data_IF_200991971062
#
_entry.id   IF_200991971062
#
_cell.length_a   1.000
_cell.length_b   1.000
_cell.length_c   1.000
_cell.angle_alpha   90.00
_cell.angle_beta   90.00
_cell.angle_gamma   90.00
#
_symmetry.space_group_name_H-M   'P 1'
#
loop_
_entity.id
_entity.type
_entity.pdbx_description
1 polymer ?
#
# COMPACT_ATOMS: atom_id res chain seq x y z
N UNK A 1 -13.17 10.32 -12.27
CA UNK A 1 -12.19 10.11 -13.06
C UNK A 1 -11.06 9.50 -12.48
N UNK A 2 -11.00 8.30 -13.04
CA UNK A 2 -9.59 7.62 -12.53
C UNK A 2 -7.88 7.85 -12.93
N UNK A 3 -7.06 7.73 -12.08
CA UNK A 3 -5.41 8.33 -12.58
C UNK A 3 -5.25 7.00 -13.64
N UNK A 4 -4.96 8.06 -14.50
CA UNK A 4 -4.05 6.97 -15.75
C UNK A 4 -3.09 6.53 -15.43
N UNK A 5 -2.20 5.61 -16.44
CA UNK A 5 -0.70 4.95 -16.10
C UNK A 5 0.25 6.13 -16.17
N UNK A 6 -0.07 7.18 -17.16
CA UNK A 6 0.98 8.19 -16.83
C UNK A 6 0.96 8.98 -15.55
N UNK A 7 -0.22 9.27 -14.98
CA UNK A 7 -0.27 9.81 -13.81
C UNK A 7 -0.29 9.25 -12.59
N UNK A 8 -0.45 7.52 -12.76
CA UNK A 8 0.72 6.84 -11.73
C UNK A 8 2.21 7.26 -12.11
N UNK A 9 2.46 6.80 -13.15
CA UNK A 9 4.14 7.35 -12.91
C UNK A 9 4.53 8.55 -12.37
N UNK A 10 3.95 9.67 -12.26
CA UNK A 10 4.12 10.69 -11.91
C UNK A 10 4.09 10.69 -10.06
N UNK A 11 2.83 9.66 -9.67
CA UNK A 11 2.52 9.75 -8.63
C UNK A 11 3.68 9.10 -7.59
N UNK A 12 4.35 7.76 -8.54
CA UNK A 12 5.39 7.06 -7.84
C UNK A 12 6.72 7.77 -8.12
N UNK A 13 7.13 8.37 -8.96
CA UNK A 13 8.01 9.32 -9.01
C UNK A 13 7.92 10.05 -7.86
N UNK A 14 6.85 11.16 -7.51
CA UNK A 14 7.17 11.75 -6.39
C UNK A 14 6.91 11.06 -4.95
N UNK A 15 6.97 9.86 -4.79
CA UNK A 15 6.90 9.01 -3.96
C UNK A 15 7.86 8.34 -3.58
N UNK A 16 9.36 8.39 -4.75
CA UNK A 16 10.29 8.01 -4.44
C UNK A 16 11.40 8.05 -2.61
N UNK A 17 11.11 9.26 -2.23
CA UNK A 17 11.73 9.96 -0.72
C UNK A 17 11.04 9.33 -0.01
N UNK A 18 9.60 8.23 -0.47
CA UNK A 18 9.92 6.91 1.13
C UNK A 18 10.52 5.93 1.28
N UNK A 19 11.56 5.71 0.07
CA UNK A 19 12.22 4.54 0.28
C UNK A 19 12.84 4.53 0.96
N UNK A 20 13.06 3.49 1.60
CA UNK A 20 14.52 3.02 3.15
C UNK A 20 13.06 3.57 4.40
N UNK A 21 12.21 4.05 4.35
CA UNK A 21 11.28 4.03 5.25
C UNK A 21 10.70 3.01 6.07
N UNK A 22 10.22 3.09 7.46
CA UNK A 22 9.69 1.70 7.71
C UNK A 22 8.22 1.61 8.25
N UNK A 23 7.53 0.82 7.83
CA UNK A 23 5.94 0.71 8.49
C UNK A 23 5.82 0.68 10.42
N UNK A 24 5.32 1.85 10.59
CA UNK A 24 5.01 1.74 12.10
C UNK A 24 3.86 1.71 12.53
N UNK A 25 3.00 1.48 11.19
CA UNK A 25 1.75 0.98 11.61
C UNK A 25 0.77 1.15 10.49
N UNK A 26 -0.42 0.09 10.61
CA UNK A 26 -1.54 0.00 9.31
C UNK A 26 -2.94 0.11 9.29
N UNK A 27 -3.67 0.83 9.01
CA UNK A 27 -5.03 0.80 9.30
C UNK A 27 -5.66 0.33 7.60
N UNK A 28 -6.72 -0.35 7.67
CA UNK A 28 -7.65 -0.35 6.54
C UNK A 28 -9.02 0.60 6.89
N UNK A 29 -9.25 1.89 6.75
CA UNK A 29 -10.45 2.78 6.65
C UNK A 29 -11.63 1.63 5.89
N UNK A 30 -11.55 0.81 5.05
CA UNK A 30 -12.54 0.48 4.11
C UNK A 30 -11.59 -0.94 3.42
N UNK A 31 -12.34 -1.72 2.73
CA UNK A 31 -11.51 -3.21 2.93
C UNK A 31 -10.68 -3.14 1.42
N UNK A 32 -10.62 -2.14 0.51
CA UNK A 32 -9.81 -2.10 -0.18
C UNK A 32 -9.06 -0.58 -0.22
N UNK A 33 -8.76 -0.22 0.84
CA UNK A 33 -8.04 1.12 0.96
C UNK A 33 -6.92 1.00 2.54
N UNK A 34 -5.52 0.78 2.20
CA UNK A 34 -4.60 0.75 3.16
C UNK A 34 -4.08 2.20 3.35
N UNK A 35 -4.20 2.64 4.69
CA UNK A 35 -3.18 3.88 5.36
C UNK A 35 -2.10 3.45 5.79
N UNK A 36 -0.58 3.61 5.33
CA UNK A 36 0.58 2.72 5.95
C UNK A 36 1.18 4.30 7.14
N UNK A 37 1.07 4.32 7.69
CA UNK A 37 2.58 5.17 8.62
C UNK A 37 3.53 4.65 8.50
N UNK A 38 4.51 5.83 7.53
CA UNK A 38 5.12 5.51 7.54
C UNK A 38 6.51 6.17 8.04
N UNK A 39 8.02 5.85 8.57
CA UNK A 39 8.96 6.49 9.61
C UNK A 39 9.87 6.34 9.05
N UNK A 40 10.69 7.52 8.23
CA UNK A 40 11.86 7.78 7.33
C UNK A 40 12.45 9.30 7.28
N UNK A 41 14.15 9.36 7.22
CA UNK A 41 14.75 10.34 6.92
C UNK A 41 13.79 11.50 7.51
N UNK A 42 13.93 11.04 9.31
CA UNK A 42 13.94 12.46 10.05
C UNK A 42 11.83 12.62 10.55
N UNK A 43 11.67 12.15 9.58
CA UNK A 43 9.75 12.27 9.42
C UNK A 43 9.20 11.25 9.52
N UNK A 44 7.79 11.53 9.82
CA UNK A 44 6.61 10.62 9.84
C UNK A 44 5.73 11.15 8.98
N UNK A 45 4.85 9.95 7.88
CA UNK A 45 4.01 10.59 7.23
C UNK A 45 3.23 9.06 6.72
N UNK A 46 1.72 10.03 6.80
CA UNK A 46 0.76 8.25 6.39
C UNK A 46 0.31 8.67 4.70
N UNK A 47 0.80 7.33 4.09
CA UNK A 47 0.61 6.96 2.77
C UNK A 47 -0.79 6.16 2.74
N UNK A 48 -1.69 7.09 1.79
CA UNK A 48 -2.78 6.44 2.06
C UNK A 48 -3.01 5.44 0.33
N UNK A 49 -3.38 4.31 0.19
CA UNK A 49 -3.60 3.48 -0.95
C UNK A 49 -4.61 3.35 -1.09
N UNK A 50 -5.91 3.09 -2.31
CA UNK A 50 -6.82 3.30 -2.12
C UNK A 50 -7.28 2.31 -3.46
N UNK A 51 -7.99 1.47 -3.94
CA UNK A 51 -8.51 0.34 -5.14
C UNK A 51 -10.19 0.87 -4.66
N UNK A 52 -10.75 1.34 -3.66
CA UNK A 52 -12.19 1.44 -4.10
C UNK A 52 -12.45 1.89 -5.27
N UNK A 53 -13.53 1.31 -5.82
CA UNK A 53 -14.11 1.82 -7.07
C UNK A 53 -14.79 3.25 -7.20
N UNK A 54 -14.41 4.14 -7.99
CA UNK A 54 -14.67 5.15 -8.15
C UNK A 54 -13.68 5.88 -7.47
N UNK A 55 -13.05 5.59 -6.57
CA UNK A 55 -12.08 6.50 -5.13
C UNK A 55 -10.86 6.21 -5.43
N UNK A 56 -10.52 5.13 -6.41
CA UNK A 56 -8.85 4.67 -6.75
C UNK A 56 -8.29 6.18 -6.35
N UNK A 57 -6.62 5.95 -5.72
CA UNK A 57 -6.00 6.89 -5.35
C UNK A 57 -4.36 6.68 -4.73
N UNK A 58 -3.65 7.04 -4.78
CA UNK A 58 -2.47 6.73 -4.50
C UNK A 58 -2.04 7.84 -3.58
N UNK A 59 -1.79 8.80 -2.69
CA UNK A 59 -1.12 9.88 -2.36
C UNK A 59 -1.03 9.90 -0.35
N UNK A 60 0.11 10.95 -0.04
CA UNK A 60 0.64 11.36 1.36
C UNK A 60 -1.11 12.39 2.08
N UNK A 61 -1.25 11.61 2.77
CA UNK A 61 -2.42 12.55 3.97
C UNK A 61 -1.95 13.59 4.35
N UNK A 62 -2.50 14.91 4.21
CA UNK A 62 -2.30 15.80 5.51
C UNK A 62 -2.46 15.68 6.84
N UNK A 63 -3.53 15.03 7.08
CA UNK A 63 -4.36 15.02 8.40
C UNK A 63 -4.84 13.61 8.13
N UNK A 64 -4.27 12.68 9.46
CA UNK A 64 -4.65 11.54 9.41
C UNK A 64 -5.98 10.83 10.67
N UNK A 65 -7.07 10.99 9.97
CA UNK A 65 -8.21 10.52 10.76
C UNK A 65 -7.66 8.91 11.31
N UNK A 66 -7.64 8.84 12.27
CA UNK A 66 -7.36 6.73 13.07
C UNK A 66 -8.81 6.50 12.89
N UNK A 67 -9.33 5.25 12.25
CA UNK A 67 -10.38 4.43 12.20
C UNK A 67 -10.88 4.38 13.55
N UNK A 68 -12.29 4.74 14.10
CA UNK A 68 -12.92 4.34 14.99
C UNK A 68 -13.43 2.96 14.80
N UNK A 69 -12.65 2.16 16.26
CA UNK A 69 -13.34 0.97 16.15
C UNK A 69 -12.31 -0.33 16.21
N UNK A 70 -12.66 -1.67 16.31
CA UNK A 70 -12.15 -2.83 16.49
C UNK A 70 -10.57 -2.92 15.09
N UNK A 71 -9.86 -3.62 15.29
CA UNK A 71 -9.40 -4.15 13.88
C UNK A 71 -9.88 -4.90 13.34
N UNK A 72 -10.13 -5.18 11.88
CA UNK A 72 -11.11 -5.91 11.06
C UNK A 72 -9.92 -7.37 11.02
N UNK A 73 -10.48 -8.58 11.01
CA UNK A 73 -9.29 -9.49 10.80
C UNK A 73 -8.30 -9.43 9.63
N UNK A 74 -8.69 -9.17 8.54
CA UNK A 74 -7.72 -8.32 7.54
C UNK A 74 -7.13 -7.47 7.79
N UNK A 75 -6.96 -6.07 8.62
CA UNK A 75 -6.07 -5.29 9.54
C UNK A 75 -4.91 -6.22 10.26
N UNK A 76 -5.66 -7.10 10.48
CA UNK A 76 -4.36 -7.76 12.27
C UNK A 76 -4.08 -8.89 10.35
N UNK A 77 -4.00 -8.72 9.73
CA UNK A 77 -3.19 -10.17 8.92
C UNK A 77 -2.36 -9.00 8.18
N UNK A 78 -2.36 -7.96 7.44
CA UNK A 78 -1.85 -6.79 6.81
C UNK A 78 -1.27 -6.52 8.02
N UNK A 79 -1.18 -6.32 9.05
CA UNK A 79 -0.38 -5.76 10.22
C UNK A 79 0.55 -6.59 10.55
N UNK A 80 0.30 -7.60 10.79
CA UNK A 80 1.71 -8.71 10.95
C UNK A 80 2.35 -9.26 10.11
N UNK A 81 1.94 -8.62 8.50
CA UNK A 81 2.76 -8.87 7.51
C UNK A 81 3.90 -7.67 7.54
N UNK A 82 3.23 -6.09 7.39
CA UNK A 82 3.57 -5.18 6.81
C UNK A 82 4.25 -4.60 7.98
N UNK A 83 3.77 -4.02 9.66
CA UNK A 83 4.28 -3.27 10.50
C UNK A 83 5.82 -3.55 10.92
N UNK A 84 7.01 -3.23 11.02
CA UNK A 84 8.20 -3.27 11.50
C UNK A 84 8.67 -3.19 9.67
N UNK A 85 8.60 -3.28 8.96
CA UNK A 85 9.01 -3.87 7.84
C UNK A 85 9.77 -2.70 6.86
N UNK A 86 10.53 -2.54 6.02
CA UNK A 86 10.98 -1.34 5.31
C UNK A 86 10.86 -1.39 4.15
N UNK A 87 10.29 -0.24 3.48
CA UNK A 87 9.73 -0.34 1.99
C UNK A 87 10.58 0.09 1.47
N UNK A 88 11.40 -0.74 0.38
CA UNK A 88 12.54 -1.08 -0.49
C UNK A 88 12.55 -0.35 -1.59
N UNK A 89 11.02 -0.78 -2.50
CA UNK A 89 10.68 -0.15 -3.58
C UNK A 89 9.46 -0.43 -3.38
N UNK A 90 8.57 1.40 -4.31
CA UNK A 90 7.72 1.49 -4.91
C UNK A 90 7.59 1.57 -6.56
N UNK A 91 7.42 0.47 -7.27
CA UNK A 91 7.51 0.92 -8.55
C UNK A 91 5.96 0.58 -9.38
N UNK A 92 5.61 1.24 -10.56
CA UNK A 92 4.66 1.13 -11.57
C UNK A 92 5.07 -0.34 -12.36
N UNK A 93 3.77 -1.60 -12.31
CA UNK A 93 4.00 -2.86 -13.41
C UNK A 93 3.28 -2.69 -14.42
N UNK A 94 4.70 -2.77 -15.90
CA UNK A 94 4.13 -2.89 -16.88
C UNK A 94 3.80 -1.36 -17.38
N UNK A 95 3.57 -0.63 -16.89
CA UNK A 95 3.55 0.78 -17.58
C UNK A 95 1.98 0.57 -17.29
N UNK A 96 1.15 -0.15 -16.63
CA UNK A 96 -0.30 -0.05 -16.38
C UNK A 96 -0.73 0.43 -14.88
N UNK A 97 -1.75 1.08 -14.02
CA UNK A 97 -2.10 1.10 -13.35
C UNK A 97 -2.24 0.54 -12.32
N UNK A 98 -0.99 -0.28 -11.80
CA UNK A 98 -0.59 -1.03 -11.36
C UNK A 98 0.77 -1.12 -10.35
N UNK A 99 0.23 -0.33 -8.68
CA UNK A 99 1.92 -0.02 -7.93
C UNK A 99 2.14 -1.29 -7.32
N UNK A 100 3.28 -1.44 -7.11
CA UNK A 100 3.44 -2.56 -5.92
C UNK A 100 4.34 -1.68 -5.21
N UNK A 101 4.13 -1.58 -3.89
CA UNK A 101 4.93 -1.59 -2.36
C UNK A 101 5.96 -2.62 -1.95
N UNK A 102 7.22 -2.99 -2.54
CA UNK A 102 8.05 -3.77 -1.71
C UNK A 102 8.70 -3.30 -0.29
N UNK A 103 8.62 -4.76 0.63
CA UNK A 103 8.52 -4.40 1.57
C UNK A 103 10.18 -5.55 2.15
N UNK A 104 10.87 -5.30 3.10
CA UNK A 104 12.12 -5.79 3.71
C UNK A 104 11.96 -6.44 5.53
N UNK A 105 11.21 -7.57 5.82
CA UNK A 105 11.83 -7.44 7.13
C UNK A 105 12.80 -8.10 7.30
N UNK A 106 12.95 -8.45 9.33
CA UNK A 106 13.94 -9.41 9.54
C UNK A 106 14.35 -11.04 8.64
N UNK A 107 15.31 -11.01 8.57
CA UNK A 107 15.77 -12.68 8.36
C UNK A 107 15.60 -12.68 6.60
N UNK A 108 15.11 -11.48 5.96
CA UNK A 108 15.62 -11.65 4.35
C UNK A 108 13.87 -11.52 3.74
N UNK A 109 12.69 -11.26 4.77
CA UNK A 109 11.39 -11.56 4.03
C UNK A 109 10.89 -10.97 3.88
N UNK A 110 10.10 -11.07 2.03
CA UNK A 110 9.75 -10.01 1.56
C UNK A 110 8.48 -9.84 1.50
N UNK A 111 7.99 -8.96 1.24
CA UNK A 111 6.64 -8.98 0.83
C UNK A 111 6.21 -8.14 0.24
N UNK A 112 4.94 -7.89 -0.71
CA UNK A 112 4.47 -6.82 -1.89
C UNK A 112 3.37 -6.22 -1.70
N UNK A 113 2.72 -5.65 -1.64
CA UNK A 113 1.74 -4.77 -1.37
C UNK A 113 1.37 -4.15 -3.14
N UNK A 114 0.73 -5.06 -4.16
CA UNK A 114 0.30 -4.58 -4.66
C UNK A 114 -1.29 -3.70 -4.81
N UNK A 115 -1.17 -2.72 -5.57
CA UNK A 115 -2.06 -1.80 -5.75
C UNK A 115 -2.96 -1.58 -7.25
N UNK A 116 -3.65 -2.87 -7.81
CA UNK A 116 -4.81 -2.38 -9.23
C UNK A 116 -5.78 -1.09 -8.81
N UNK A 117 -5.07 -0.11 -9.42
CA UNK A 117 -6.18 1.38 -9.74
C UNK A 117 -6.64 1.59 -10.47
N UNK A 118 -7.23 0.47 -10.92
CA UNK A 118 -7.89 0.67 -12.35
C UNK A 118 -9.38 0.81 -12.48
N UNK A 119 -9.97 1.33 -11.35
CA UNK A 119 -11.48 1.66 -10.80
C UNK A 119 -12.30 1.17 -10.38
N UNK A 120 -13.49 0.01 -11.20
CA UNK A 120 -14.68 -0.60 -10.97
C UNK A 120 -14.10 -1.92 -10.29
N UNK A 121 -13.14 -2.39 -11.54
CA UNK A 121 -12.44 -3.52 -11.03
C UNK A 121 -10.79 -3.53 -9.86
N UNK A 122 -10.43 -2.48 -9.31
CA UNK A 122 -9.58 -2.19 -8.65
C UNK A 122 -9.27 -3.24 -7.38
N UNK A 123 -8.46 -3.44 -6.88
CA UNK A 123 -8.50 -4.41 -6.28
C UNK A 123 -6.83 -4.70 -4.84
N UNK A 124 -6.30 -4.96 -3.76
CA UNK A 124 -5.25 -5.00 -3.41
C UNK A 124 -4.98 -6.24 -3.13
N UNK A 125 -3.88 -6.58 -2.93
CA UNK A 125 -3.03 -7.77 -2.80
C UNK A 125 -1.70 -7.84 -2.31
N UNK A 126 -1.93 -8.57 -1.12
CA UNK A 126 -0.29 -9.11 -0.70
C UNK A 126 0.04 -10.22 -0.71
N UNK A 127 1.53 -10.13 -1.30
CA UNK A 127 2.29 -11.29 -1.96
C UNK A 127 3.14 -11.75 -1.12
N UNK A 128 3.83 -12.51 -0.90
CA UNK A 128 4.93 -13.23 -0.19
C UNK A 128 6.31 -12.71 -1.27
N UNK A 129 7.49 -13.58 -0.96
CA UNK A 129 8.36 -13.46 -1.97
C UNK A 129 9.14 -14.23 -2.66
N UNK A 130 8.12 -15.37 -3.02
CA UNK A 130 7.98 -16.27 -4.04
C UNK A 130 6.85 -15.16 -5.45
N UNK A 131 6.18 -14.41 -5.40
CA UNK A 131 4.81 -13.83 -5.73
C UNK A 131 3.62 -14.77 -5.35
N UNK A 132 3.79 -15.43 -4.37
CA UNK A 132 2.73 -16.05 -3.53
C UNK A 132 1.28 -15.40 -3.44
N UNK A 133 0.09 -15.03 -3.50
CA UNK A 133 -1.20 -14.14 -2.86
C UNK A 133 -0.65 -15.09 -1.55
N UNK A 134 -0.90 -13.98 -0.50
CA UNK A 134 -1.10 -14.35 0.72
C UNK A 134 -2.33 -14.08 1.70
N UNK A 135 -2.99 -12.66 0.97
CA UNK A 135 -4.25 -11.67 0.81
C UNK A 135 -4.98 -11.23 -0.05
N UNK A 136 -6.06 -11.19 -0.40
CA UNK A 136 -6.55 -10.41 -1.14
C UNK A 136 -7.77 -9.21 -0.49
N UNK A 137 -8.28 -8.24 -0.71
CA UNK A 137 -9.26 -7.18 -0.26
C UNK A 137 -10.09 -7.91 -0.21
N UNK A 138 -11.08 -8.25 -1.82
CA UNK A 138 -12.02 -8.80 -2.17
C UNK A 138 -11.89 -10.20 -2.86
N UNK A 139 -12.18 -11.28 -2.56
CA UNK A 139 -11.86 -12.83 -3.08
C UNK A 139 -12.68 -12.58 -4.52
N UNK A 140 -11.97 -12.98 -5.55
CA UNK A 140 -11.91 -12.93 -6.66
C UNK A 140 -12.75 -14.37 -7.46
#
# INVERSE_FOLDING_TARGET
MSLSAAEIAQVVASLQGLVGAVVQKLWLPEPKTVVLRLRGGGRTCDLLISAEPGLARLHLLVETRRPRGEPTPAQAVLRRALEGRRLTAIEQWQSDRVVGLCFEGRAGESRTLVAELTGVHGNLFLLDGTGRILHTAVPN
#
